data_IF_217999460458
#
_entry.id   IF_217999460458
#
_cell.length_a   1.000
_cell.length_b   1.000
_cell.length_c   1.000
_cell.angle_alpha   90.00
_cell.angle_beta   90.00
_cell.angle_gamma   90.00
#
_symmetry.space_group_name_H-M   'P 1'
#
loop_
_entity.id
_entity.type
_entity.pdbx_description
1 polymer ?
#
# COMPACT_ATOMS: atom_id res chain seq x y z
N UNK A 1 18.12 9.48 -12.99
CA UNK A 1 16.50 9.00 -12.40
C UNK A 1 15.79 9.34 -13.56
N UNK A 2 14.69 8.78 -13.93
CA UNK A 2 13.98 9.12 -14.64
C UNK A 2 12.87 10.21 -13.25
N UNK A 3 12.33 11.22 -13.93
CA UNK A 3 11.21 12.23 -13.19
C UNK A 3 10.32 10.98 -12.93
N UNK A 4 10.18 10.80 -11.91
CA UNK A 4 9.09 9.89 -11.21
C UNK A 4 7.51 11.05 -10.92
N UNK A 5 6.20 10.90 -11.24
CA UNK A 5 5.51 11.73 -11.16
C UNK A 5 4.55 11.39 -9.96
N UNK A 6 4.41 12.77 -9.57
CA UNK A 6 3.32 13.37 -8.17
C UNK A 6 2.39 12.89 -8.22
N UNK A 7 2.08 12.45 -7.01
CA UNK A 7 0.67 12.12 -7.02
C UNK A 7 -0.43 13.69 -7.14
N UNK A 8 0.02 14.62 -7.03
CA UNK A 8 -0.89 16.00 -7.37
C UNK A 8 -0.43 15.79 -8.83
N UNK A 9 -0.21 15.95 -9.47
CA UNK A 9 0.19 16.02 -10.78
C UNK A 9 -0.75 14.63 -11.63
N UNK A 10 -0.66 13.60 -11.21
CA UNK A 10 -1.53 12.76 -11.65
C UNK A 10 -3.37 12.50 -11.23
N UNK A 11 -3.71 13.04 -9.86
CA UNK A 11 -4.85 12.65 -10.06
C UNK A 11 -5.29 14.52 -9.91
N UNK A 12 -4.51 15.69 -9.91
CA UNK A 12 -4.92 16.98 -10.81
C UNK A 12 -5.23 17.61 -9.01
N UNK A 13 -4.94 16.72 -7.75
CA UNK A 13 -5.24 17.39 -6.70
C UNK A 13 -4.57 17.05 -5.71
N UNK A 14 -4.18 17.65 -4.46
CA UNK A 14 -3.61 16.81 -3.38
C UNK A 14 -4.20 15.86 -2.93
N UNK A 15 -3.81 14.94 -2.59
CA UNK A 15 -4.94 14.01 -2.08
C UNK A 15 -4.72 14.49 -0.40
N UNK A 16 -5.96 13.97 0.04
CA UNK A 16 -6.74 14.56 1.25
C UNK A 16 -7.23 15.74 1.19
N UNK A 17 -7.23 16.45 0.31
CA UNK A 17 -7.80 17.42 -0.42
C UNK A 17 -9.58 17.72 -0.22
N UNK A 18 -9.96 19.27 0.03
CA UNK A 18 -11.59 18.98 0.75
C UNK A 18 -12.60 18.54 -0.62
N UNK A 19 -12.85 17.66 -0.57
CA UNK A 19 -14.32 17.44 -1.18
C UNK A 19 -13.72 16.64 -2.40
N UNK A 20 -12.25 15.88 -2.25
CA UNK A 20 -11.81 15.00 -3.24
C UNK A 20 -11.51 13.99 -2.48
N UNK A 21 -12.37 12.48 -3.51
CA UNK A 21 -11.54 11.33 -3.13
C UNK A 21 -11.24 10.60 -4.30
N UNK A 22 -9.97 10.09 -4.43
CA UNK A 22 -9.54 9.15 -5.32
C UNK A 22 -10.19 7.68 -5.48
N UNK A 23 -10.38 7.62 -6.36
CA UNK A 23 -11.45 5.92 -6.36
C UNK A 23 -10.50 5.11 -6.78
N UNK A 24 -10.82 4.03 -6.38
CA UNK A 24 -9.39 2.80 -6.68
C UNK A 24 -8.95 2.83 -7.98
N UNK A 25 -9.79 2.86 -9.03
CA UNK A 25 -9.10 2.28 -10.31
C UNK A 25 -7.92 3.39 -10.45
N UNK A 26 -8.01 4.82 -10.22
CA UNK A 26 -7.07 5.60 -10.39
C UNK A 26 -5.87 5.62 -9.11
N UNK A 27 -6.00 4.91 -8.06
CA UNK A 27 -5.09 4.95 -7.49
C UNK A 27 -4.07 2.82 -7.64
N UNK A 28 -5.13 2.21 -8.18
CA UNK A 28 -4.55 1.17 -8.92
C UNK A 28 -3.62 1.77 -10.32
N UNK A 29 -3.98 2.03 -10.97
CA UNK A 29 -3.67 2.86 -11.96
C UNK A 29 -2.10 3.82 -11.53
N UNK A 30 -1.94 4.60 -10.88
CA UNK A 30 -0.67 5.04 -9.73
C UNK A 30 0.24 4.47 -9.33
N UNK A 31 -0.33 3.24 -8.46
CA UNK A 31 0.74 2.41 -8.36
C UNK A 31 1.36 1.75 -9.53
N UNK A 32 0.57 1.53 -10.49
CA UNK A 32 1.67 0.41 -11.47
C UNK A 32 2.40 1.99 -12.26
N UNK A 33 1.50 3.04 -12.46
CA UNK A 33 3.07 4.00 -12.93
C UNK A 33 4.22 4.36 -11.98
N UNK A 34 4.33 3.98 -10.37
CA UNK A 34 5.31 4.54 -9.93
C UNK A 34 5.99 3.21 -9.95
N UNK A 35 5.67 1.51 -10.23
CA UNK A 35 6.13 0.70 -11.06
C UNK A 35 7.07 0.67 -12.05
N UNK A 36 6.74 1.20 -13.21
CA UNK A 36 7.16 1.75 -14.19
C UNK A 36 8.11 2.61 -14.13
N UNK A 37 8.34 3.66 -13.65
CA UNK A 37 8.84 4.99 -13.17
C UNK A 37 10.01 4.75 -12.12
N UNK A 38 10.19 3.45 -11.24
CA UNK A 38 11.25 3.36 -10.30
C UNK A 38 11.27 1.63 -10.18
N UNK A 39 12.76 1.99 -9.88
CA UNK A 39 13.36 0.58 -9.24
C UNK A 39 12.91 0.12 -8.23
N UNK A 40 12.34 1.33 -7.21
CA UNK A 40 12.48 0.66 -5.84
C UNK A 40 10.85 0.75 -5.44
N UNK A 41 10.38 -0.14 -6.26
CA UNK A 41 8.95 -0.21 -5.74
C UNK A 41 8.63 -1.65 -6.64
N UNK A 42 7.86 -2.61 -6.37
CA UNK A 42 7.02 -3.69 -6.68
C UNK A 42 5.84 -4.12 -6.33
N UNK A 43 5.02 -3.93 -7.46
CA UNK A 43 3.32 -3.94 -7.43
C UNK A 43 2.93 -5.15 -7.96
N UNK A 44 1.98 -5.84 -6.96
CA UNK A 44 1.84 -6.95 -7.37
C UNK A 44 0.14 -7.39 -6.99
N UNK A 45 -0.73 -7.72 -8.21
CA UNK A 45 -2.25 -7.54 -7.91
C UNK A 45 -1.88 -9.37 -6.98
N UNK A 46 -2.83 -9.64 -6.05
CA UNK A 46 -2.67 -10.56 -5.48
C UNK A 46 -3.47 -11.48 -5.86
N UNK A 47 -4.72 -10.71 -6.81
CA UNK A 47 -5.86 -11.29 -6.90
C UNK A 47 -7.13 -10.45 -7.06
N UNK A 48 -8.24 -10.98 -7.49
CA UNK A 48 -9.47 -9.88 -7.79
C UNK A 48 -10.10 -10.22 -6.29
N UNK A 49 -10.46 -9.26 -6.01
CA UNK A 49 -11.74 -8.80 -4.87
C UNK A 49 -12.86 -9.99 -5.15
N UNK A 50 -14.08 -9.60 -4.13
CA UNK A 50 -15.36 -10.33 -4.27
C UNK A 50 -15.89 -9.58 -5.57
N UNK A 51 -15.98 -8.20 -5.83
CA UNK A 51 -16.44 -7.53 -6.96
C UNK A 51 -15.34 -7.62 -8.52
N UNK A 52 -14.74 -8.10 -8.47
CA UNK A 52 -13.63 -7.93 -9.65
C UNK A 52 -12.70 -6.92 -9.52
N UNK A 53 -12.82 -6.21 -8.48
CA UNK A 53 -11.68 -5.00 -8.36
C UNK A 53 -10.09 -6.12 -8.21
N UNK A 54 -8.92 -5.49 -8.83
CA UNK A 54 -7.49 -5.68 -8.56
C UNK A 54 -6.71 -5.25 -6.95
N UNK A 55 -6.73 -6.78 -5.96
CA UNK A 55 -5.81 -6.50 -5.10
C UNK A 55 -4.28 -5.90 -4.92
N UNK A 56 -4.22 -4.93 -4.69
CA UNK A 56 -3.20 -4.35 -4.97
C UNK A 56 -1.77 -4.66 -3.33
N UNK A 57 -1.01 -5.03 -3.60
CA UNK A 57 0.55 -5.13 -2.88
C UNK A 57 1.85 -4.33 -3.17
N UNK A 58 2.15 -3.49 -2.64
CA UNK A 58 3.41 -3.05 -2.87
C UNK A 58 4.21 -3.18 -2.19
N UNK A 59 5.58 -3.70 -2.72
CA UNK A 59 6.62 -3.62 -1.82
C UNK A 59 7.99 -2.65 -2.20
N UNK A 60 8.49 -2.07 -1.16
CA UNK A 60 9.14 -0.68 -1.69
C UNK A 60 10.32 -0.75 -0.67
N UNK A 61 11.48 -0.94 -1.26
CA UNK A 61 12.78 -0.73 -0.82
C UNK A 61 13.83 -0.39 -1.26
N UNK A 62 15.30 -0.71 -1.43
CA UNK A 62 16.27 -0.27 -2.32
C UNK A 62 16.22 -1.03 -3.54
N UNK A 63 16.92 -1.03 -4.72
CA UNK A 63 17.11 -1.86 -5.45
C UNK A 63 17.99 -2.66 -5.54
N UNK A 64 18.74 -2.96 -5.04
CA UNK A 64 19.36 -4.30 -4.45
C UNK A 64 18.26 -5.17 -3.53
N UNK A 65 17.68 -4.71 -2.78
CA UNK A 65 16.99 -5.53 -1.78
C UNK A 65 15.63 -6.11 -2.56
N UNK A 66 14.97 -5.43 -3.83
CA UNK A 66 13.93 -5.84 -4.22
C UNK A 66 14.58 -7.10 -5.34
N UNK A 67 15.97 -6.78 -5.98
CA UNK A 67 16.58 -7.72 -7.08
C UNK A 67 16.88 -8.89 -6.18
N UNK A 68 17.13 -9.17 -4.64
CA UNK A 68 17.51 -10.10 -4.18
C UNK A 68 16.05 -10.52 -2.99
N UNK A 69 14.79 -10.18 -3.57
CA UNK A 69 13.47 -10.36 -2.83
C UNK A 69 13.31 -12.02 -2.13
N UNK A 70 13.66 -13.24 -3.30
CA UNK A 70 13.74 -14.73 -2.81
C UNK A 70 14.85 -14.95 -2.05
N UNK A 71 15.98 -13.96 -2.03
CA UNK A 71 17.00 -14.51 -0.89
C UNK A 71 17.01 -14.20 0.36
N UNK A 72 16.48 -12.73 0.29
CA UNK A 72 15.91 -12.46 1.72
C UNK A 72 14.61 -12.77 2.41
N UNK A 73 13.80 -13.58 1.66
CA UNK A 73 12.67 -14.33 1.32
C UNK A 73 13.12 -15.91 2.61
N UNK A 74 14.06 -16.23 2.07
CA UNK A 74 14.77 -17.71 2.83
C UNK A 74 15.22 -17.17 3.66
N UNK A 75 15.65 -15.90 4.32
CA UNK A 75 16.55 -15.74 5.33
C UNK A 75 15.46 -15.25 6.64
N UNK A 76 14.83 -14.68 5.65
CA UNK A 76 13.96 -13.98 6.91
C UNK A 76 12.86 -15.63 7.63
N UNK A 77 12.48 -16.20 6.44
CA UNK A 77 11.89 -17.66 6.97
C UNK A 77 13.01 -18.65 7.99
N UNK A 78 13.91 -18.45 7.58
CA UNK A 78 15.48 -19.22 8.25
C UNK A 78 15.77 -18.69 9.45
N UNK A 79 15.32 -17.40 9.70
CA UNK A 79 15.75 -16.71 10.98
C UNK A 79 14.26 -16.89 11.93
N UNK A 80 13.11 -16.97 11.11
CA UNK A 80 11.74 -17.25 12.18
C UNK A 80 11.19 -18.45 12.78
N UNK A 81 12.20 -19.85 11.73
CA UNK A 81 12.56 -21.25 12.29
C UNK A 81 13.66 -21.36 12.55
N UNK A 82 14.39 -21.24 13.58
CA UNK A 82 15.75 -21.64 13.34
C UNK A 82 15.65 -23.03 13.87
N UNK A 83 15.22 -23.96 14.02
CA UNK A 83 15.70 -24.96 14.24
C UNK A 83 16.49 -26.14 13.44
N UNK A 84 16.71 -26.47 14.29
CA UNK A 84 18.52 -27.50 13.76
C UNK A 84 19.40 -26.91 13.45
N UNK A 85 19.72 -25.39 13.75
CA UNK A 85 20.58 -24.37 12.71
C UNK A 85 21.77 -23.98 14.05
N UNK A 86 22.53 -23.63 13.54
CA UNK A 86 24.09 -23.57 14.05
C UNK A 86 23.57 -21.84 14.66
N UNK A 87 24.29 -21.60 15.88
CA UNK A 87 24.14 -19.84 16.48
C UNK A 87 24.45 -19.08 15.79
N UNK A 88 25.91 -19.45 15.19
CA UNK A 88 26.79 -18.38 14.43
C UNK A 88 26.08 -18.56 12.39
N UNK A 89 25.51 -19.63 11.97
CA UNK A 89 24.54 -19.56 10.97
C UNK A 89 23.77 -18.42 11.34
N UNK A 90 22.82 -18.41 12.05
CA UNK A 90 21.96 -17.85 12.48
C UNK A 90 22.29 -16.39 12.86
N UNK A 91 23.19 -16.16 13.68
CA UNK A 91 23.76 -14.78 13.65
C UNK A 91 23.97 -14.24 12.22
N UNK A 92 24.90 -14.60 11.17
CA UNK A 92 25.36 -13.99 10.06
C UNK A 92 24.11 -13.87 9.70
N UNK A 93 22.70 -14.64 9.33
CA UNK A 93 21.75 -14.70 8.54
C UNK A 93 20.71 -13.43 8.83
N UNK A 94 21.39 -12.81 10.68
CA UNK A 94 20.52 -11.69 11.29
C UNK A 94 20.75 -10.41 10.63
N UNK A 95 22.18 -10.97 10.25
CA UNK A 95 23.55 -9.63 9.85
C UNK A 95 23.14 -9.08 8.17
N UNK A 96 22.26 -10.32 7.46
CA UNK A 96 22.36 -10.42 6.40
C UNK A 96 20.49 -9.97 5.93
N UNK A 97 19.89 -10.02 7.46
CA UNK A 97 17.97 -9.94 7.17
C UNK A 97 18.18 -8.56 7.56
N UNK A 98 16.74 -8.36 6.71
CA UNK A 98 15.94 -7.02 6.68
C UNK A 98 15.17 -7.41 7.15
N UNK A 99 14.21 -5.89 8.01
CA UNK A 99 13.02 -5.47 8.84
C UNK A 99 12.18 -5.98 7.48
N UNK A 100 10.99 -6.45 8.09
CA UNK A 100 9.48 -6.19 7.38
C UNK A 100 8.57 -5.51 8.33
N UNK A 101 8.16 -5.34 7.41
CA UNK A 101 6.77 -3.83 7.54
C UNK A 101 5.77 -4.06 6.79
N UNK A 102 4.61 -4.52 7.74
CA UNK A 102 3.40 -4.44 6.64
C UNK A 102 2.44 -3.50 7.18
N UNK A 103 2.19 -2.62 6.39
CA UNK A 103 0.65 -1.56 6.57
C UNK A 103 -0.11 -1.77 5.70
N UNK A 104 -1.41 -1.94 6.36
CA UNK A 104 -2.44 -2.06 6.48
C UNK A 104 -3.17 -1.10 5.61
N UNK A 105 -4.01 -0.32 5.17
CA UNK A 105 -5.03 1.03 4.55
C UNK A 105 -6.63 -0.03 4.64
N UNK A 106 -7.26 1.30 5.81
CA UNK A 106 -8.28 1.22 4.98
C UNK A 106 -9.50 -0.26 4.82
N UNK A 107 -9.10 -0.89 6.23
CA UNK A 107 -10.15 -2.31 6.24
C UNK A 107 -11.32 -1.93 5.74
N UNK A 108 -11.85 -0.95 7.20
CA UNK A 108 -12.97 -0.61 6.86
C UNK A 108 -13.17 0.73 5.94
N UNK A 109 -14.30 0.71 4.82
CA UNK A 109 -14.32 1.53 3.49
C UNK A 109 -14.16 2.89 4.00
N UNK A 110 -15.38 3.08 5.12
CA UNK A 110 -15.68 4.34 5.22
C UNK A 110 -14.27 5.16 6.46
N UNK A 111 -13.38 4.53 7.04
CA UNK A 111 -11.77 5.15 7.30
C UNK A 111 -11.25 5.31 6.22
N UNK A 112 -11.43 6.20 5.38
CA UNK A 112 -11.23 6.88 3.74
C UNK A 112 -9.65 6.76 3.57
N UNK A 113 -9.14 7.46 4.57
CA UNK A 113 -7.99 8.42 4.96
C UNK A 113 -6.56 7.76 4.62
N UNK A 114 -6.66 5.99 5.23
CA UNK A 114 -5.65 5.50 4.82
C UNK A 114 -5.40 5.19 3.07
N UNK A 115 -6.61 4.75 2.68
CA UNK A 115 -6.34 4.36 0.87
C UNK A 115 -6.05 5.66 0.13
N UNK A 116 -6.21 7.31 0.48
CA UNK A 116 -6.10 8.55 0.26
C UNK A 116 -4.30 9.08 0.59
N UNK A 117 -3.99 8.53 1.40
CA UNK A 117 -2.38 8.51 1.90
C UNK A 117 -1.69 7.43 1.36
N UNK A 118 -1.53 6.71 0.90
CA UNK A 118 -1.38 5.44 0.47
C UNK A 118 -0.18 6.02 -0.69
N UNK A 119 -1.04 6.50 -1.96
CA UNK A 119 -0.36 7.32 -3.04
C UNK A 119 1.22 7.89 -2.35
N UNK A 120 0.83 8.96 -1.30
CA UNK A 120 1.92 9.62 -0.94
C UNK A 120 2.69 9.34 -0.46
N UNK A 121 2.35 8.13 0.47
CA UNK A 121 3.77 7.34 1.45
C UNK A 121 4.19 6.23 0.74
N UNK A 122 4.11 6.32 -0.90
CA UNK A 122 4.71 5.27 -1.44
C UNK A 122 5.14 6.12 -2.45
N UNK A 123 5.18 7.47 -2.89
CA UNK A 123 5.86 7.87 -3.85
C UNK A 123 7.14 8.92 -2.52
N UNK A 124 7.01 9.29 -1.49
CA UNK A 124 7.77 9.65 -0.47
C UNK A 124 9.06 8.74 -0.32
N UNK A 125 8.42 7.17 -0.15
CA UNK A 125 9.58 6.46 0.08
C UNK A 125 10.34 6.00 -1.47
N UNK A 126 9.66 5.98 -2.52
CA UNK A 126 10.50 6.18 -3.56
C UNK A 126 11.21 7.24 -4.03
N UNK A 127 10.81 8.00 -3.49
CA UNK A 127 11.05 9.84 -4.06
C UNK A 127 12.57 10.33 -3.65
N UNK A 128 12.16 10.46 -2.08
CA UNK A 128 13.06 11.15 -1.18
C UNK A 128 14.88 10.69 -0.98
N UNK A 129 15.45 11.52 -1.26
CA UNK A 129 16.54 11.21 -1.15
C UNK A 129 17.82 11.02 0.18
N UNK A 130 16.87 11.82 0.91
CA UNK A 130 17.26 12.48 2.54
C UNK A 130 18.08 10.90 3.44
N UNK A 131 18.94 11.20 4.16
CA UNK A 131 19.68 10.18 4.80
C UNK A 131 18.80 9.13 5.46
N UNK A 132 17.71 9.45 6.00
CA UNK A 132 16.75 8.67 6.52
C UNK A 132 16.02 7.73 5.73
N UNK A 133 15.49 8.61 4.79
CA UNK A 133 14.62 8.01 3.53
C UNK A 133 15.77 6.70 3.01
N UNK A 134 16.93 6.86 2.75
CA UNK A 134 18.02 6.07 2.04
C UNK A 134 18.43 4.78 3.05
N UNK A 135 18.23 5.31 4.71
CA UNK A 135 18.33 4.10 5.59
C UNK A 135 17.27 3.37 5.33
N UNK A 136 16.18 3.91 5.58
CA UNK A 136 14.75 3.03 5.66
C UNK A 136 14.72 1.87 4.39
N UNK A 137 14.85 2.15 3.31
CA UNK A 137 15.03 1.56 2.08
C UNK A 137 16.31 0.44 1.86
N UNK A 138 17.37 0.65 2.73
CA UNK A 138 18.50 -0.11 2.50
C UNK A 138 18.24 -1.27 3.63
N UNK A 139 17.38 -1.19 4.85
CA UNK A 139 17.69 -1.88 5.76
C UNK A 139 15.60 -2.28 6.07
N UNK A 140 14.93 -2.11 5.15
CA UNK A 140 13.52 -2.58 5.68
C UNK A 140 12.88 -2.76 4.04
N UNK A 141 12.10 -4.04 4.38
CA UNK A 141 11.04 -4.07 3.42
C UNK A 141 9.72 -3.28 3.57
N UNK A 142 9.31 -2.77 2.70
CA UNK A 142 7.89 -2.47 3.30
C UNK A 142 6.90 -2.80 2.10
N UNK A 143 5.96 -3.05 2.76
CA UNK A 143 5.19 -3.69 2.45
C UNK A 143 3.48 -2.76 2.38
N UNK A 144 3.23 -2.32 1.91
CA UNK A 144 1.80 -1.59 1.39
C UNK A 144 0.92 -2.51 0.68
N UNK A 145 -0.08 -2.31 1.53
CA UNK A 145 -1.55 -3.02 1.24
C UNK A 145 -2.75 -1.60 1.26
N UNK A 146 -2.72 -0.75 -0.13
CA UNK A 146 -3.25 0.42 -0.29
C UNK A 146 -4.61 0.74 0.04
N UNK A 147 -5.50 -0.62 -0.25
CA UNK A 147 -6.19 -0.51 0.53
C UNK A 147 -6.66 -2.22 0.99
N UNK A 148 -7.46 -2.85 1.81
CA UNK A 148 -7.85 -3.72 2.59
C UNK A 148 -9.39 -4.15 1.91
N UNK A 149 -10.08 -3.55 1.79
CA UNK A 149 -11.41 -3.15 1.01
C UNK A 149 -11.29 -2.11 0.07
N UNK A 150 -11.06 -2.39 -1.52
CA UNK A 150 -11.03 -1.81 -2.50
C UNK A 150 -12.67 -1.89 -2.73
N UNK A 151 -13.47 -2.91 -3.03
CA UNK A 151 -14.97 -2.88 -3.09
C UNK A 151 -15.73 -1.73 -1.99
N UNK A 152 -15.15 -2.03 -1.26
CA UNK A 152 -15.80 -0.90 -0.22
C UNK A 152 -15.62 0.41 -0.66
N UNK A 153 -14.37 0.91 -0.57
CA UNK A 153 -13.65 2.07 -1.14
C UNK A 153 -14.53 2.72 -2.62
N UNK A 154 -14.74 1.83 -3.57
CA UNK A 154 -15.41 1.75 -4.67
C UNK A 154 -16.90 2.74 -4.38
N UNK A 155 -17.10 1.84 -3.37
CA UNK A 155 -19.02 2.33 -2.68
C UNK A 155 -18.91 3.43 -1.90
N UNK A 156 -18.08 3.52 -1.18
CA UNK A 156 -17.72 5.18 -0.41
C UNK A 156 -17.66 6.16 -1.43
N UNK A 157 -16.56 6.24 -1.80
CA UNK A 157 -16.38 7.25 -3.45
C UNK A 157 -17.55 7.37 -3.91
N UNK A 158 -18.28 6.20 -4.99
CA UNK A 158 -19.09 6.38 -5.71
C UNK A 158 -20.49 7.16 -4.87
N UNK A 159 -20.64 6.69 -3.94
CA UNK A 159 -21.86 7.65 -2.49
C UNK A 159 -21.40 8.93 -2.66
N UNK A 160 -20.07 9.25 -2.54
CA UNK A 160 -19.60 10.37 -1.77
C UNK A 160 -20.42 11.39 -2.99
N UNK A 161 -19.60 10.98 -4.44
CA UNK A 161 -19.32 11.59 -5.74
C UNK A 161 -20.78 12.12 -5.77
N UNK A 162 -22.00 11.09 -5.66
CA UNK A 162 -23.37 11.41 -5.67
C UNK A 162 -23.97 12.49 -4.88
N UNK A 163 -23.55 12.77 -4.04
CA UNK A 163 -24.32 13.76 -3.18
C UNK A 163 -23.13 14.65 -2.52
N UNK A 164 -22.26 14.89 -3.25
CA UNK A 164 -21.48 16.58 -2.89
C UNK A 164 -22.60 17.42 -3.48
N UNK A 165 -22.78 18.34 -2.86
CA UNK A 165 -23.48 19.80 -2.95
C UNK A 165 -24.90 20.00 -2.53
N UNK A 166 -24.99 18.40 -2.05
CA UNK A 166 -26.75 18.09 -2.01
C UNK A 166 -26.85 18.19 -0.13
N UNK A 167 -27.92 17.91 0.44
CA UNK A 167 -28.55 17.69 1.62
C UNK A 167 -27.30 16.43 2.42
N UNK A 168 -27.68 15.40 1.58
CA UNK A 168 -26.94 14.09 2.29
C UNK A 168 -25.16 13.98 2.21
N UNK A 169 -24.38 15.59 1.40
CA UNK A 169 -22.84 15.14 1.55
C UNK A 169 -22.16 14.64 3.25
N UNK A 170 -21.42 13.58 2.81
CA UNK A 170 -21.23 13.27 4.33
C UNK A 170 -21.76 12.22 4.70
N UNK A 171 -22.87 11.88 4.47
CA UNK A 171 -23.57 11.50 5.24
C UNK A 171 -22.81 9.68 4.56
N UNK A 172 -23.21 8.76 5.60
CA UNK A 172 -22.70 7.18 5.21
C UNK A 172 -23.48 6.63 3.96
N UNK A 173 -23.02 5.43 3.66
CA UNK A 173 -23.31 4.95 2.20
C UNK A 173 -24.33 3.95 3.29
N UNK A 174 -25.73 3.90 2.60
CA UNK A 174 -27.00 2.93 2.77
C UNK A 174 -26.41 1.63 2.54
N UNK A 175 -25.56 1.27 2.16
CA UNK A 175 -25.13 -0.13 1.47
C UNK A 175 -23.74 -0.91 2.60
N UNK A 176 -24.05 -1.99 2.54
CA UNK A 176 -22.98 -2.52 3.51
C UNK A 176 -21.71 -2.96 2.29
N UNK A 177 -20.96 -2.15 2.64
CA UNK A 177 -19.06 -2.31 2.20
C UNK A 177 -18.30 -3.56 2.39
N UNK A 178 -18.86 -4.54 3.42
CA UNK A 178 -18.21 -6.08 3.24
C UNK A 178 -19.39 -6.77 2.32
N UNK A 179 -19.30 -7.51 1.65
CA UNK A 179 -20.60 -8.22 0.71
C UNK A 179 -21.19 -9.45 1.61
N UNK A 180 -20.55 -9.96 2.90
CA UNK A 180 -20.95 -11.14 3.23
C UNK A 180 -21.42 -10.69 4.85
N UNK A 181 -20.59 -10.03 5.57
CA UNK A 181 -20.59 -9.41 6.69
C UNK A 181 -21.22 -8.38 7.74
N UNK A 182 -21.17 -6.78 6.41
CA UNK A 182 -21.01 -5.97 6.70
C UNK A 182 -19.72 -5.65 7.62
N UNK A 183 -20.11 -4.20 8.42
CA UNK A 183 -19.05 -4.02 9.50
C UNK A 183 -18.92 -4.93 10.86
N UNK A 184 -17.20 -5.69 10.62
CA UNK A 184 -17.04 -5.78 11.62
C UNK A 184 -16.76 -5.06 13.16
N UNK A 185 -17.71 -4.59 14.20
CA UNK A 185 -17.09 -3.62 15.16
C UNK A 185 -16.60 -4.05 16.51
N UNK A 186 -15.28 -5.02 15.91
CA UNK A 186 -14.04 -5.46 16.67
C UNK A 186 -13.18 -4.32 16.94
N UNK A 187 -13.44 -3.05 17.51
CA UNK A 187 -13.01 -2.04 17.91
C UNK A 187 -12.85 -1.78 19.80
#
# INVERSE_FOLDING_TARGET
>A
MAKITRPEDFFGHRLGADRKIARWNKIVEYFNLLQEESDRIKVVNSGDTTEGNPFLVAYISSEENLSNMDRLQEVNKSITDPQNRAIDEISSLIAEGKAVIVQTMSLHATEIGGTQMAPELAYDQVTREDEEAKRIRDEVISIIVPSFNPDGQIMVTDWYNQWIDTEYEGGSPPDLYHKYCGHDNNR
#
